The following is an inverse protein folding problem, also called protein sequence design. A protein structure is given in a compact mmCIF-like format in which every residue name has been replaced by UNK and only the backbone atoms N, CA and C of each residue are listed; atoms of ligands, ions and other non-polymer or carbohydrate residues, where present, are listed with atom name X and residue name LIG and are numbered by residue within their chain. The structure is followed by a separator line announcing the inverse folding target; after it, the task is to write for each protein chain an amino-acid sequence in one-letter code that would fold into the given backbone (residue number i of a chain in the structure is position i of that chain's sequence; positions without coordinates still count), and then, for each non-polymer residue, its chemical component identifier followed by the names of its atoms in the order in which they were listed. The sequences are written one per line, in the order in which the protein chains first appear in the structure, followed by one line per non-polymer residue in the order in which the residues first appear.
data_IF_302851503156
#
_entry.id   IF_302851503156
#
_cell.length_a   1.000
_cell.length_b   1.000
_cell.length_c   1.000
_cell.angle_alpha   90.00
_cell.angle_beta   90.00
_cell.angle_gamma   90.00
#
_symmetry.space_group_name_H-M   'P 1'
#
loop_
_entity.id
_entity.type
_entity.pdbx_description
1 polymer ?
#
# COMPACT_ATOMS: atom_id res chain seq x y z
N UNK A 1 -24.48 10.94 -14.37
CA UNK A 1 -23.93 11.26 -13.48
C UNK A 1 -22.39 11.79 -13.48
N UNK A 2 -22.12 12.83 -12.73
CA UNK A 2 -20.44 13.53 -13.07
C UNK A 2 -19.48 12.28 -12.75
N UNK A 3 -18.28 12.18 -12.85
CA UNK A 3 -17.03 11.53 -13.14
C UNK A 3 -16.65 11.59 -11.80
N UNK A 4 -15.70 11.13 -11.11
CA UNK A 4 -14.89 11.03 -9.75
C UNK A 4 -13.47 11.36 -10.14
N UNK A 5 -12.86 11.84 -10.05
CA UNK A 5 -11.45 12.03 -10.00
C UNK A 5 -10.59 11.78 -8.63
N UNK A 6 -10.38 10.57 -8.92
CA UNK A 6 -9.35 10.48 -7.83
C UNK A 6 -7.54 10.46 -7.56
N UNK A 7 -7.39 11.56 -7.31
CA UNK A 7 -5.94 11.76 -7.62
C UNK A 7 -4.74 11.16 -6.21
N UNK A 8 -4.37 10.06 -6.86
CA UNK A 8 -3.27 9.45 -5.75
C UNK A 8 -2.45 8.61 -6.81
N UNK A 9 -1.61 9.12 -7.78
CA UNK A 9 -0.77 8.88 -8.62
C UNK A 9 0.18 7.77 -8.30
N UNK A 10 0.94 7.48 -6.84
CA UNK A 10 1.73 6.90 -6.49
C UNK A 10 1.89 6.49 -5.39
N UNK A 11 2.88 5.70 -4.62
CA UNK A 11 3.12 5.12 -3.17
C UNK A 11 2.22 3.62 -3.66
N UNK A 12 3.31 3.00 -4.01
CA UNK A 12 2.32 1.68 -3.75
C UNK A 12 0.98 0.82 -2.68
N UNK A 13 1.74 1.71 -1.28
CA UNK A 13 1.37 1.31 0.00
C UNK A 13 -0.74 2.20 -0.27
N UNK A 14 -0.45 3.34 -0.54
CA UNK A 14 -1.24 3.81 -0.48
C UNK A 14 -2.65 3.33 -1.75
N UNK A 15 -1.66 3.52 -3.12
CA UNK A 15 -2.72 2.46 -3.86
C UNK A 15 -3.49 1.11 -3.77
N UNK A 16 -3.20 0.46 -2.93
CA UNK A 16 -3.76 -0.45 -2.21
C UNK A 16 -4.55 -0.11 -1.02
N UNK A 17 -4.18 1.12 -0.27
CA UNK A 17 -5.09 1.32 0.76
C UNK A 17 -6.46 2.14 0.51
N UNK A 18 -6.22 3.14 -0.68
CA UNK A 18 -7.73 3.73 -1.52
C UNK A 18 -8.64 2.56 -1.92
N UNK A 19 -8.68 1.45 -1.70
CA UNK A 19 -9.39 0.96 -3.16
C UNK A 19 -10.85 0.45 -2.36
N UNK A 20 -11.21 0.78 -1.11
CA UNK A 20 -12.28 1.33 -0.74
C UNK A 20 -13.27 2.01 -1.01
N UNK A 21 -12.28 2.85 -1.28
CA UNK A 21 -12.54 5.05 -1.72
C UNK A 21 -13.18 4.78 -3.10
N UNK A 22 -12.00 4.07 -4.18
CA UNK A 22 -12.74 3.71 -5.71
C UNK A 22 -13.74 2.78 -5.84
N UNK A 23 -13.50 1.62 -5.13
CA UNK A 23 -14.86 1.03 -5.36
C UNK A 23 -15.89 1.60 -4.46
N UNK A 24 -16.21 2.33 -3.83
CA UNK A 24 -17.48 2.85 -3.06
C UNK A 24 -17.87 3.72 -4.45
N UNK A 25 -17.52 5.07 -4.75
CA UNK A 25 -17.47 5.82 -5.69
C UNK A 25 -17.90 5.03 -7.39
N UNK A 26 -17.02 3.77 -7.41
CA UNK A 26 -17.73 2.78 -8.40
C UNK A 26 -18.79 2.23 -7.97
N UNK A 27 -18.85 1.66 -7.00
CA UNK A 27 -20.47 0.71 -6.31
C UNK A 27 -22.00 2.44 -6.78
N UNK A 28 -21.59 3.48 -6.43
CA UNK A 28 -22.75 4.54 -6.94
C UNK A 28 -23.29 4.76 -8.15
N UNK A 29 -22.23 3.69 -9.10
CA UNK A 29 -22.59 3.84 -10.52
C UNK A 29 -21.65 4.90 -10.94
N UNK A 30 -20.96 5.67 -10.30
CA UNK A 30 -19.60 6.81 -11.11
C UNK A 30 -18.65 5.92 -12.02
N UNK A 31 -18.44 7.08 -13.15
CA UNK A 31 -17.14 6.77 -13.67
C UNK A 31 -16.14 7.39 -13.01
N UNK A 32 -15.09 6.42 -12.42
CA UNK A 32 -13.97 6.95 -11.13
C UNK A 32 -12.80 6.68 -12.07
N UNK A 33 -12.04 7.56 -12.34
CA UNK A 33 -10.69 8.23 -13.04
C UNK A 33 -9.54 8.21 -12.32
N UNK A 34 -8.60 7.72 -12.35
CA UNK A 34 -7.64 6.97 -11.42
C UNK A 34 -6.32 6.91 -12.02
N UNK A 35 -5.90 8.39 -11.84
CA UNK A 35 -4.45 8.17 -12.31
C UNK A 35 -3.10 8.01 -11.70
N UNK A 36 -2.08 7.51 -12.85
CA UNK A 36 -1.07 6.56 -11.90
C UNK A 36 0.24 7.04 -12.56
N UNK A 37 1.03 7.08 -11.54
CA UNK A 37 2.28 6.90 -12.31
C UNK A 37 3.10 5.77 -13.27
N UNK A 38 3.43 5.98 -14.49
CA UNK A 38 3.77 4.78 -15.23
C UNK A 38 4.74 3.43 -14.15
N UNK A 39 5.55 4.34 -13.32
CA UNK A 39 6.68 3.09 -12.10
C UNK A 39 5.49 2.46 -11.22
N UNK A 40 4.03 3.17 -11.21
CA UNK A 40 3.17 2.35 -10.06
C UNK A 40 2.40 1.72 -10.81
N UNK A 41 2.23 1.73 -12.19
CA UNK A 41 0.93 0.90 -13.24
C UNK A 41 0.59 -0.60 -12.69
N UNK A 42 2.08 -0.95 -12.46
CA UNK A 42 1.89 -2.52 -11.91
C UNK A 42 1.18 -3.22 -10.48
N UNK A 43 0.63 -2.03 -9.54
CA UNK A 43 -0.19 -2.21 -8.65
C UNK A 43 -1.34 -2.85 -8.85
N UNK A 44 -2.24 -1.54 -10.03
CA UNK A 44 -3.58 -1.54 -10.44
C UNK A 44 -3.30 -2.86 -11.73
N UNK A 45 -2.60 -3.29 -12.24
CA UNK A 45 -2.00 -4.42 -12.84
C UNK A 45 -2.93 -5.70 -12.11
N UNK A 46 -2.15 -5.88 -11.19
CA UNK A 46 -2.44 -6.90 -10.46
C UNK A 46 -3.87 -6.71 -9.09
N UNK A 47 -4.76 -5.40 -9.47
CA UNK A 47 -6.03 -5.53 -8.83
C UNK A 47 -7.06 -5.73 -9.52
N UNK A 48 -8.39 -6.67 -8.77
CA UNK A 48 -9.38 -5.93 -9.29
C UNK A 48 -10.23 -5.83 -9.30
N UNK A 49 -10.45 -4.23 -10.48
CA UNK A 49 -11.10 -3.67 -11.09
C UNK A 49 -12.56 -3.74 -10.98
N UNK A 50 -13.56 -2.56 -11.08
CA UNK A 50 -14.66 -2.60 -11.04
C UNK A 50 -14.69 -1.89 -13.12
N UNK A 51 -15.40 -2.40 -13.50
CA UNK A 51 -15.74 -1.96 -15.33
C UNK A 51 -15.64 -0.72 -15.40
N UNK A 52 -16.21 0.57 -14.26
CA UNK A 52 -15.96 1.72 -14.47
C UNK A 52 -15.38 2.44 -13.80
N UNK A 53 -14.10 1.68 -13.36
CA UNK A 53 -12.34 2.27 -12.96
C UNK A 53 -11.47 2.28 -14.32
N UNK A 54 -11.09 4.24 -14.48
CA UNK A 54 -10.11 4.15 -15.61
C UNK A 54 -8.83 4.30 -14.84
N UNK A 55 -7.66 3.80 -14.74
CA UNK A 55 -6.41 4.10 -14.40
C UNK A 55 -4.97 4.35 -15.51
N UNK A 56 -5.66 5.83 -16.13
CA UNK A 56 -4.52 6.31 -17.12
C UNK A 56 -3.38 6.79 -16.09
N UNK A 57 -2.97 6.90 -17.14
CA UNK A 57 -1.10 6.85 -16.80
C UNK A 57 -0.89 8.51 -17.09
N UNK A 58 -0.43 9.01 -15.81
CA UNK A 58 -0.27 10.35 -15.53
C UNK A 58 0.56 10.52 -16.50
N UNK A 59 1.55 10.41 -17.28
CA UNK A 59 2.89 11.03 -18.16
C UNK A 59 2.02 10.67 -19.40
N UNK A 60 0.95 10.17 -19.64
CA UNK A 60 0.31 10.03 -20.65
C UNK A 60 -0.87 11.09 -20.82
N UNK A 61 -1.35 11.29 -22.55
CA UNK A 61 -2.82 12.14 -22.46
C UNK A 61 -3.89 12.00 -22.30
N UNK A 62 -4.90 12.10 -21.54
CA UNK A 62 -6.15 11.44 -21.54
C UNK A 62 -7.16 12.43 -20.66
N UNK A 63 -7.95 12.05 -20.72
CA UNK A 63 -9.47 13.08 -20.50
C UNK A 63 -9.18 13.77 -18.85
N UNK A 64 -9.31 15.26 -18.98
CA UNK A 64 -9.04 15.67 -17.87
C UNK A 64 -7.86 15.72 -17.18
N UNK A 65 -6.74 14.96 -18.18
CA UNK A 65 -5.35 15.35 -17.50
C UNK A 65 -4.70 16.76 -17.17
N UNK A 66 -4.62 17.77 -17.54
CA UNK A 66 -4.01 19.38 -17.81
C UNK A 66 -5.10 20.11 -16.57
N UNK A 67 -6.44 19.52 -16.26
CA UNK A 67 -7.39 19.82 -14.99
C UNK A 67 -6.90 19.75 -13.87
N UNK A 68 -6.27 18.35 -13.91
CA UNK A 68 -5.86 17.19 -13.07
C UNK A 68 -4.27 17.74 -12.40
N UNK A 69 -3.58 18.38 -13.66
CA UNK A 69 -2.08 18.84 -12.83
C UNK A 69 -2.35 20.03 -12.66
N UNK A 70 -2.69 21.14 -13.13
CA UNK A 70 -3.89 21.99 -12.32
C UNK A 70 -3.84 22.35 -10.98
N UNK A 71 -5.10 20.92 -10.42
CA UNK A 71 -5.20 20.91 -9.11
C UNK A 71 -4.47 20.09 -8.25
N UNK A 72 -3.35 19.45 -8.89
CA UNK A 72 -2.34 18.59 -8.08
C UNK A 72 -1.80 19.39 -7.10
N UNK A 73 -1.44 20.36 -6.86
CA UNK A 73 -1.10 21.30 -5.86
C UNK A 73 -1.57 22.07 -5.05
N UNK A 74 -2.93 21.73 -5.37
CA UNK A 74 -4.32 22.20 -4.16
C UNK A 74 -4.50 21.21 -3.40
N UNK A 75 -4.61 21.42 -2.05
CA UNK A 75 -5.01 20.63 -1.05
C UNK A 75 -6.59 21.21 -0.97
N UNK A 76 -6.85 20.08 -0.39
CA UNK A 76 -8.63 20.51 -0.29
C UNK A 76 -9.11 19.28 1.18
N UNK A 77 -9.26 19.39 1.98
CA UNK A 77 -10.19 19.05 2.78
C UNK A 77 -11.20 18.18 2.79
N UNK A 78 -12.04 18.85 1.88
CA UNK A 78 -13.20 17.70 1.30
C UNK A 78 -13.52 17.58 -0.43
N UNK A 79 -14.35 16.92 -0.55
CA UNK A 79 -14.54 16.89 -2.10
C UNK A 79 -14.78 18.09 -3.05
N UNK A 80 -13.57 17.97 -4.05
CA UNK A 80 -14.20 19.58 -4.77
C UNK A 80 -14.83 18.91 -5.90
N UNK A 81 -16.27 19.79 -5.67
CA UNK A 81 -17.40 19.84 -6.29
C UNK A 81 -17.51 20.41 -7.30
N UNK A 82 -16.74 20.22 -8.74
CA UNK A 82 -17.26 21.35 -10.01
C UNK A 82 -18.38 20.67 -10.92
N UNK A 83 -18.75 21.41 -11.71
CA UNK A 83 -19.63 21.33 -12.83
C UNK A 83 -19.64 19.94 -13.48
N UNK A 84 -18.23 19.70 -14.08
CA UNK A 84 -17.91 18.63 -14.67
C UNK A 84 -17.60 16.87 -14.16
N UNK A 85 -16.94 17.28 -13.11
CA UNK A 85 -16.32 16.38 -12.16
C UNK A 85 -16.32 16.53 -10.57
N UNK A 86 -16.08 15.41 -9.82
CA UNK A 86 -15.79 15.91 -8.91
C UNK A 86 -14.44 15.31 -8.42
N UNK A 87 -13.40 15.99 -7.53
CA UNK A 87 -12.08 16.05 -7.35
C UNK A 87 -11.38 15.71 -6.01
N UNK A 88 -11.08 14.61 -5.86
CA UNK A 88 -10.30 13.76 -4.56
C UNK A 88 -8.88 13.99 -4.59
N UNK A 89 -8.29 15.00 -3.73
CA UNK A 89 -6.68 14.81 -3.93
C UNK A 89 -6.11 14.63 -2.49
N UNK A 90 -5.92 13.29 -2.66
CA UNK A 90 -5.51 12.40 -1.80
C UNK A 90 -3.84 11.98 -1.61
N UNK A 91 -3.14 12.27 -3.08
CA UNK A 91 -2.28 12.33 -2.61
C UNK A 91 -1.44 13.11 -1.55
N UNK A 92 -1.65 14.81 -1.42
CA UNK A 92 -0.78 15.85 -0.77
C UNK A 92 -1.54 15.57 0.29
N UNK A 93 -2.27 14.60 1.55
CA UNK A 93 -2.71 14.35 2.86
C UNK A 93 -1.95 14.79 3.46
N UNK A 94 0.01 14.11 3.40
CA UNK A 94 1.14 13.91 4.26
C UNK A 94 1.18 15.86 4.72
N UNK A 95 1.24 16.38 3.68
CA UNK A 95 1.52 17.98 3.44
C UNK A 95 0.53 18.77 4.62
N UNK A 96 -0.90 18.59 4.82
CA UNK A 96 -1.63 18.66 5.97
C UNK A 96 -1.56 18.03 7.42
N UNK A 97 -1.85 17.10 7.57
CA UNK A 97 -1.53 16.03 8.48
C UNK A 97 -0.96 14.60 8.58
N UNK A 98 0.65 15.16 8.02
CA UNK A 98 1.46 13.79 8.37
C UNK A 98 0.62 12.68 9.28
N UNK A 99 0.89 12.91 10.03
CA UNK A 99 0.55 12.23 11.13
C UNK A 99 -0.86 11.10 10.93
N UNK A 100 -1.87 12.01 10.17
CA UNK A 100 -3.28 11.14 10.19
C UNK A 100 -3.06 11.50 8.39
N UNK A 101 -2.08 10.93 7.69
CA UNK A 101 -2.50 10.94 6.16
C UNK A 101 -3.46 9.93 5.92
N UNK A 102 -3.54 8.52 6.43
CA UNK A 102 -4.22 7.79 6.21
C UNK A 102 -5.43 8.32 5.98
N UNK A 103 -5.75 8.51 7.29
CA UNK A 103 -7.51 8.85 8.18
C UNK A 103 -8.18 10.15 7.19
N UNK A 104 -7.23 10.83 7.01
CA UNK A 104 -7.59 12.20 6.21
C UNK A 104 -8.02 11.88 4.46
N UNK A 105 -7.53 10.77 4.14
CA UNK A 105 -7.74 10.08 2.91
C UNK A 105 -9.38 10.00 2.74
N UNK A 106 -9.68 8.88 3.71
CA UNK A 106 -10.98 8.45 4.11
C UNK A 106 -11.97 9.29 4.71
N UNK A 107 -11.67 10.52 5.18
CA UNK A 107 -12.24 11.53 6.02
C UNK A 107 -12.80 12.80 4.39
N UNK A 108 -11.54 12.53 3.55
CA UNK A 108 -12.25 13.70 2.54
C UNK A 108 -12.86 12.77 1.23
N UNK A 109 -12.76 11.61 1.49
CA UNK A 109 -13.40 10.51 0.39
C UNK A 109 -15.10 10.42 0.95
N UNK A 110 -15.49 11.27 2.38
CA UNK A 110 -16.69 10.47 3.34
C UNK A 110 -16.94 9.15 3.23
N UNK A 111 -16.13 8.34 3.18
CA UNK A 111 -15.75 7.01 3.49
C UNK A 111 -15.68 6.08 4.65
N UNK A 112 -16.27 5.33 5.39
CA UNK A 112 -15.80 4.67 6.74
C UNK A 112 -14.28 3.75 6.47
N UNK A 113 -13.16 3.52 6.88
CA UNK A 113 -11.92 3.35 6.88
C UNK A 113 -12.03 1.68 7.63
N UNK A 114 -12.41 1.17 8.55
CA UNK A 114 -12.47 0.06 9.24
C UNK A 114 -11.72 -0.76 9.07
N UNK A 115 -12.82 -1.23 7.83
CA UNK A 115 -12.38 -2.17 6.61
C UNK A 115 -11.83 -2.11 5.36
N UNK A 116 -11.24 -1.84 5.42
CA UNK A 116 -10.34 -1.11 4.05
C UNK A 116 -9.57 -2.38 3.12
N UNK A 117 -9.09 -2.99 4.37
CA UNK A 117 -8.41 -4.32 3.32
C UNK A 117 -9.27 -5.23 2.88
N UNK A 118 -10.47 -5.80 2.98
CA UNK A 118 -11.07 -6.24 2.42
C UNK A 118 -12.05 -5.78 1.47
N UNK A 119 -11.82 -4.47 1.22
CA UNK A 119 -12.16 -4.10 -0.16
C UNK A 119 -10.97 -4.06 -1.35
N UNK A 120 -9.88 -5.09 -0.98
CA UNK A 120 -8.28 -5.32 -1.81
C UNK A 120 -8.36 -6.77 -2.32
N UNK A 121 -8.60 -6.73 -3.22
CA UNK A 121 -8.96 -7.99 -4.18
C UNK A 121 -7.63 -7.86 -5.24
N UNK A 122 -6.75 -8.57 -4.94
CA UNK A 122 -5.55 -9.09 -5.84
C UNK A 122 -5.81 -10.30 -6.92
N UNK A 123 -4.98 -9.58 -8.53
CA UNK A 123 -5.17 -10.73 -9.55
C UNK A 123 -3.73 -11.47 -9.22
N UNK A 124 -3.15 -12.40 -8.39
CA UNK A 124 -2.23 -13.00 -8.07
C UNK A 124 -1.72 -13.96 -9.63
N UNK A 125 -0.35 -13.95 -9.79
CA UNK A 125 0.30 -15.07 -10.72
C UNK A 125 0.89 -16.25 -9.77
N UNK A 126 -0.12 -16.95 -9.39
CA UNK A 126 0.97 -17.96 -8.46
C UNK A 126 2.15 -18.74 -9.21
N UNK A 127 1.99 -18.29 -10.51
CA UNK A 127 3.56 -19.53 -10.80
C UNK A 127 4.59 -18.34 -11.07
N UNK A 128 4.43 -17.53 -11.20
CA UNK A 128 5.72 -16.43 -10.82
C UNK A 128 5.96 -16.33 -9.59
N UNK A 129 4.86 -16.04 -8.12
CA UNK A 129 5.04 -15.95 -7.03
C UNK A 129 6.42 -17.34 -6.90
N UNK A 130 5.69 -18.34 -7.08
CA UNK A 130 6.14 -19.78 -6.95
C UNK A 130 7.81 -19.64 -7.51
N UNK A 131 8.32 -18.52 -8.88
CA UNK A 131 9.29 -18.86 -8.93
C UNK A 131 10.16 -18.02 -8.11
N UNK A 132 10.22 -16.74 -8.17
CA UNK A 132 10.21 -16.00 -6.98
C UNK A 132 10.81 -16.66 -5.33
N UNK A 133 9.95 -17.78 -4.97
CA UNK A 133 10.33 -18.10 -4.05
C UNK A 133 11.54 -19.50 -4.06
N UNK A 134 11.36 -19.80 -5.54
CA UNK A 134 12.53 -20.48 -5.87
C UNK A 134 13.54 -19.90 -6.07
N UNK A 135 13.84 -19.04 -6.95
CA UNK A 135 14.93 -18.00 -6.65
C UNK A 135 15.77 -17.67 -5.77
N UNK A 136 14.84 -17.00 -4.68
CA UNK A 136 15.18 -17.02 -3.51
C UNK A 136 16.14 -18.00 -2.63
N UNK A 137 16.27 -19.17 -3.31
CA UNK A 137 16.66 -20.35 -2.38
C UNK A 137 15.66 -20.45 -1.41
N UNK A 138 14.09 -20.92 -0.96
CA UNK A 138 13.34 -20.79 -0.20
C UNK A 138 12.63 -22.82 -0.89
N UNK A 139 12.57 -23.06 -0.12
CA UNK A 139 11.69 -24.73 -0.30
C UNK A 139 10.86 -24.82 0.56
N UNK A 140 9.80 -25.67 0.59
CA UNK A 140 8.36 -25.84 1.67
C UNK A 140 9.31 -26.62 2.57
N UNK A 141 9.05 -26.09 3.95
CA UNK A 141 9.62 -27.04 5.19
C UNK A 141 10.43 -26.48 6.10
N UNK A 142 11.30 -25.05 5.19
CA UNK A 142 12.47 -24.26 5.94
C UNK A 142 11.89 -23.30 6.51
N UNK A 143 11.58 -23.08 7.51
CA UNK A 143 11.40 -21.85 8.40
C UNK A 143 12.27 -20.82 7.91
N UNK A 144 11.45 -19.56 7.92
CA UNK A 144 11.87 -18.60 7.31
C UNK A 144 11.61 -16.74 7.90
N UNK A 145 12.39 -15.85 8.21
CA UNK A 145 11.86 -14.94 8.88
C UNK A 145 12.06 -13.84 7.56
N UNK A 146 10.87 -13.00 6.63
CA UNK A 146 11.23 -12.48 5.57
C UNK A 146 11.09 -11.15 6.81
N UNK A 147 12.36 -10.36 5.89
CA UNK A 147 12.69 -9.20 6.80
C UNK A 147 12.53 -7.92 5.99
N UNK A 148 12.34 -6.81 5.86
CA UNK A 148 12.33 -5.27 5.27
C UNK A 148 12.85 -4.49 5.55
N UNK A 149 13.98 -4.07 5.93
CA UNK A 149 15.09 -2.90 6.18
C UNK A 149 14.70 -1.43 5.62
N UNK A 150 13.95 -1.95 4.75
CA UNK A 150 14.12 -0.49 3.33
C UNK A 150 12.39 0.50 3.27
N UNK A 151 12.65 1.32 3.64
CA UNK A 151 11.64 2.46 3.01
C UNK A 151 12.19 3.76 1.72
N UNK A 152 11.70 3.33 0.98
CA UNK A 152 11.69 4.14 0.02
C UNK A 152 13.71 4.01 -0.52
N UNK A 153 13.74 5.47 -0.01
CA UNK A 153 15.71 5.44 0.13
C UNK A 153 16.21 5.84 1.62
N UNK A 154 15.60 5.16 2.20
CA UNK A 154 15.59 5.11 3.62
C UNK A 154 16.17 3.77 4.21
N UNK A 155 16.79 3.24 4.86
CA UNK A 155 17.45 2.16 5.49
C UNK A 155 17.70 2.45 6.81
N UNK A 156 16.60 1.17 7.73
CA UNK A 156 16.55 1.48 9.15
C UNK A 156 17.24 -0.21 9.35
N UNK A 157 18.39 -0.21 9.90
CA UNK A 157 18.92 -1.59 10.04
C UNK A 157 18.21 -2.46 11.34
N UNK A 158 17.98 -3.72 11.18
CA UNK A 158 17.58 -4.57 12.32
C UNK A 158 18.89 -5.13 13.09
N UNK A 159 19.21 -5.05 13.95
CA UNK A 159 20.65 -5.81 14.36
C UNK A 159 20.50 -6.86 15.11
N UNK A 160 19.43 -7.53 15.35
CA UNK A 160 18.91 -8.34 16.09
C UNK A 160 18.80 -9.68 14.49
N UNK A 161 19.78 -10.61 14.90
CA UNK A 161 19.25 -11.66 14.15
C UNK A 161 17.89 -12.37 14.16
N UNK A 162 17.13 -12.94 13.24
CA UNK A 162 16.05 -14.06 13.66
C UNK A 162 16.25 -15.00 13.23
N UNK A 163 15.99 -15.85 14.71
CA UNK A 163 16.13 -17.33 14.84
C UNK A 163 16.16 -18.17 14.12
N UNK A 164 15.22 -17.95 12.78
CA UNK A 164 14.89 -18.48 11.81
C UNK A 164 15.90 -18.00 10.50
N UNK A 165 15.99 -18.68 9.77
CA UNK A 165 16.40 -18.04 7.92
C UNK A 165 16.01 -16.94 8.21
N UNK A 166 17.05 -15.96 7.49
CA UNK A 166 16.54 -14.41 7.11
C UNK A 166 16.36 -14.02 5.87
N UNK A 167 15.06 -13.64 4.95
CA UNK A 167 15.40 -13.40 3.44
C UNK A 167 14.76 -12.11 3.62
N UNK A 168 15.84 -11.12 2.98
CA UNK A 168 15.56 -10.00 2.84
C UNK A 168 14.56 -9.46 1.99
N UNK A 169 13.71 -8.72 1.87
CA UNK A 169 12.89 -7.85 0.63
C UNK A 169 13.74 -7.21 -0.10
N UNK A 170 13.82 -7.04 -1.39
CA UNK A 170 14.58 -6.41 -2.24
C UNK A 170 13.92 -6.56 -3.39
N UNK A 171 14.91 -5.26 -4.34
CA UNK A 171 14.05 -5.61 -5.48
C UNK A 171 15.03 -6.77 -6.15
N UNK A 172 13.95 -7.58 -7.07
CA UNK A 172 14.03 -8.98 -7.90
C UNK A 172 13.65 -8.23 -9.46
N UNK A 173 14.97 -8.71 -10.10
CA UNK A 173 14.49 -7.48 -11.48
C UNK A 173 13.29 -8.89 -12.14
N UNK A 174 12.74 -8.42 -12.93
CA UNK A 174 11.15 -9.17 -13.43
C UNK A 174 10.17 -9.29 -12.26
N UNK A 175 10.45 -8.67 -11.38
CA UNK A 175 9.20 -9.32 -10.12
C UNK A 175 8.79 -7.65 -9.10
N UNK A 176 7.57 -7.66 -8.75
CA UNK A 176 6.49 -6.53 -8.48
C UNK A 176 6.57 -6.97 -6.52
N UNK A 177 5.78 -5.89 -6.17
CA UNK A 177 5.99 -6.40 -4.72
C UNK A 177 4.65 -7.39 -4.57
N UNK A 178 3.86 -7.43 -5.38
CA UNK A 178 2.67 -8.60 -5.54
C UNK A 178 3.12 -9.67 -5.52
N UNK A 179 4.55 -9.85 -6.35
CA UNK A 179 4.94 -10.85 -7.08
C UNK A 179 5.49 -11.94 -5.37
N UNK A 180 5.91 -11.04 -3.99
CA UNK A 180 6.45 -12.15 -3.03
C UNK A 180 5.25 -12.16 -1.96
N UNK A 181 4.09 -12.29 -2.28
CA UNK A 181 2.84 -12.94 -1.87
C UNK A 181 2.90 -14.52 -1.56
N UNK A 182 3.44 -15.29 -1.78
CA UNK A 182 4.11 -16.40 -1.68
C UNK A 182 4.79 -16.36 -0.48
N UNK A 183 5.88 -15.63 -0.62
CA UNK A 183 7.08 -15.32 0.43
C UNK A 183 6.54 -14.36 1.71
N UNK A 184 5.43 -13.76 1.51
CA UNK A 184 4.92 -13.54 2.72
C UNK A 184 4.17 -14.14 3.09
N UNK A 185 3.65 -15.04 2.43
CA UNK A 185 2.14 -16.16 3.27
C UNK A 185 2.68 -17.65 4.29
N UNK A 186 3.90 -17.64 3.73
CA UNK A 186 5.16 -18.86 3.85
C UNK A 186 6.09 -18.57 4.91
N UNK A 187 6.39 -17.29 5.31
CA UNK A 187 7.18 -16.96 6.17
C UNK A 187 6.39 -17.61 7.71
N UNK A 188 7.69 -18.12 8.43
CA UNK A 188 7.21 -17.94 9.99
C UNK A 188 7.09 -16.67 10.86
N UNK A 189 7.82 -15.66 10.43
CA UNK A 189 7.55 -14.41 10.87
C UNK A 189 7.78 -13.40 9.99
N UNK A 190 7.06 -12.24 9.84
CA UNK A 190 7.76 -10.83 9.41
C UNK A 190 7.97 -9.88 9.94
N UNK A 191 9.04 -9.35 9.65
CA UNK A 191 9.84 -7.99 10.35
C UNK A 191 9.96 -7.19 9.52
N UNK A 192 9.15 -5.73 9.28
CA UNK A 192 9.49 -4.86 8.60
C UNK A 192 9.80 -3.56 8.77
N UNK A 193 10.43 -2.66 8.21
CA UNK A 193 9.85 -0.99 9.02
C UNK A 193 8.29 -1.08 8.10
N UNK A 194 7.81 0.18 8.85
CA UNK A 194 6.42 0.40 8.26
C UNK A 194 5.88 1.61 6.99
N UNK A 195 6.04 0.64 6.16
CA UNK A 195 5.92 0.63 4.26
C UNK A 195 4.61 -0.03 3.58
N UNK A 196 4.69 -0.40 2.35
CA UNK A 196 3.97 -0.63 1.71
C UNK A 196 3.97 -2.60 1.83
N UNK A 197 5.07 -3.04 2.40
CA UNK A 197 4.86 -4.62 2.70
C UNK A 197 3.65 -4.56 4.01
N UNK A 198 3.50 -3.65 5.15
CA UNK A 198 3.08 -4.05 5.91
C UNK A 198 1.40 -3.78 5.63
N UNK A 199 0.98 -3.07 4.85
CA UNK A 199 -0.16 -3.07 3.89
C UNK A 199 -0.83 -4.13 3.03
N UNK A 200 0.82 -4.56 2.73
CA UNK A 200 0.09 -5.85 1.72
C UNK A 200 -0.14 -7.09 2.28
N UNK A 201 0.43 -7.36 3.86
CA UNK A 201 0.18 -8.00 4.69
C UNK A 201 -1.18 -7.96 5.18
N UNK A 202 -1.69 -7.01 5.68
CA UNK A 202 -2.95 -7.21 6.03
C UNK A 202 -4.04 -7.02 4.73
N UNK A 203 -3.69 -6.89 3.75
CA UNK A 203 -4.52 -7.67 2.54
C UNK A 203 -4.07 -8.75 1.89
N UNK A 204 -3.32 -9.80 2.70
CA UNK A 204 -2.94 -10.73 2.38
C UNK A 204 -4.17 -11.60 4.00
N UNK A 205 -4.41 -10.91 4.76
CA UNK A 205 -4.54 -11.61 6.10
C UNK A 205 -3.69 -12.28 6.82
N UNK A 206 -2.55 -12.10 6.79
CA UNK A 206 -2.09 -13.13 7.26
C UNK A 206 -2.33 -13.12 8.89
N UNK A 207 -2.51 -14.39 9.37
CA UNK A 207 -2.20 -14.24 10.73
C UNK A 207 -1.92 -15.71 11.70
N UNK A 208 -1.62 -15.66 12.98
CA UNK A 208 -1.23 -17.07 13.18
C UNK A 208 0.59 -17.05 13.08
N UNK A 209 1.04 -15.73 12.93
CA UNK A 209 2.56 -15.66 13.34
C UNK A 209 2.83 -14.48 13.84
N UNK A 210 4.08 -14.51 14.29
CA UNK A 210 5.02 -12.91 14.58
C UNK A 210 4.47 -11.82 13.41
N UNK A 211 4.19 -10.74 13.58
CA UNK A 211 4.20 -9.69 12.80
C UNK A 211 4.81 -8.45 13.52
N UNK A 212 5.76 -7.98 13.08
CA UNK A 212 6.83 -6.92 13.84
C UNK A 212 7.11 -5.77 12.82
N UNK A 213 6.83 -4.48 12.83
CA UNK A 213 7.15 -3.10 12.61
C UNK A 213 8.08 -2.53 13.36
N UNK A 214 8.63 -1.88 12.87
CA UNK A 214 9.58 -1.12 13.25
C UNK A 214 9.13 0.61 12.77
N UNK A 215 9.13 1.21 13.49
CA UNK A 215 9.20 2.72 12.99
C UNK A 215 10.06 3.51 12.16
N UNK A 216 9.88 3.80 10.56
CA UNK A 216 11.07 4.60 10.21
C UNK A 216 11.08 6.21 10.24
N UNK A 217 10.35 7.04 11.33
CA UNK A 217 10.30 8.36 11.70
C UNK A 217 10.95 8.47 12.55
N UNK A 218 11.74 10.08 12.47
CA UNK A 218 12.41 10.68 13.17
C UNK A 218 11.44 11.98 13.66
N UNK A 219 10.90 11.86 15.32
CA UNK A 219 11.28 10.73 16.10
C UNK A 219 10.05 9.99 15.91
N UNK A 220 10.64 8.69 16.61
CA UNK A 220 9.38 7.73 16.42
C UNK A 220 8.24 7.30 16.58
N UNK A 221 7.53 7.13 15.42
CA UNK A 221 5.88 7.36 15.44
C UNK A 221 4.79 6.32 14.80
N UNK A 222 4.15 5.66 15.32
CA UNK A 222 3.16 5.01 14.38
C UNK A 222 1.53 5.18 14.32
N UNK A 223 1.71 6.89 14.55
CA UNK A 223 0.18 7.43 13.98
C UNK A 223 -0.33 7.59 12.81
N UNK A 224 0.24 7.26 11.93
CA UNK A 224 -0.44 6.45 10.52
C UNK A 224 -0.96 5.78 10.27
N UNK A 225 -0.23 4.62 11.38
CA UNK A 225 -0.50 3.29 10.62
C UNK A 225 -1.73 2.45 11.96
N UNK A 226 -0.96 3.04 13.39
CA UNK A 226 -1.98 2.25 14.33
C UNK A 226 -3.80 1.84 13.78
N UNK A 227 -4.12 2.61 13.35
CA UNK A 227 -5.41 2.79 13.16
C UNK A 227 -5.78 1.74 11.85
N UNK A 228 -5.11 2.07 10.95
CA UNK A 228 -5.35 1.32 9.17
C UNK A 228 -4.70 -0.52 9.79
N UNK A 229 -3.71 -0.69 10.79
CA UNK A 229 -3.64 -2.18 10.48
C UNK A 229 -4.22 -2.97 11.55
N UNK A 230 -5.17 -4.06 11.51
CA UNK A 230 -5.61 -4.57 12.54
C UNK A 230 -5.41 -6.27 12.44
N UNK A 231 -4.33 -6.72 11.94
CA UNK A 231 -3.82 -7.68 12.31
C UNK A 231 -2.86 -7.28 13.64
N UNK A 232 -2.66 -8.65 14.31
CA UNK A 232 -1.66 -8.31 15.69
C UNK A 232 -0.23 -7.95 15.30
N UNK A 233 0.11 -6.73 14.94
CA UNK A 233 1.33 -6.09 14.86
C UNK A 233 1.88 -6.39 16.36
N UNK A 234 3.06 -6.47 16.30
CA UNK A 234 4.16 -5.84 17.45
C UNK A 234 4.90 -4.73 17.02
N UNK A 235 4.35 -3.48 17.47
CA UNK A 235 5.49 -2.48 17.36
C UNK A 235 6.75 -1.89 17.96
N UNK A 236 7.54 -1.66 17.52
CA UNK A 236 8.56 -1.19 17.93
C UNK A 236 9.28 0.62 17.41
N UNK A 237 9.21 1.21 18.56
CA UNK A 237 9.80 2.46 18.59
C UNK A 237 11.38 2.66 17.99
N UNK A 238 12.09 1.54 17.89
CA UNK A 238 13.51 1.87 17.78
C UNK A 238 13.70 0.08 17.15
N UNK A 239 14.28 0.59 15.99
CA UNK A 239 15.42 -0.79 15.90
C UNK A 239 15.86 -1.99 17.09
N UNK A 240 16.36 -1.45 17.63
CA UNK A 240 17.40 -2.34 18.91
C UNK A 240 16.45 -2.91 19.87
N UNK A 241 15.17 -2.66 19.92
CA UNK A 241 14.20 -3.16 20.65
C UNK A 241 13.56 -4.33 19.78
N UNK A 242 13.65 -4.28 18.28
CA UNK A 242 13.09 -5.38 18.26
C UNK A 242 14.03 -6.85 18.56
N UNK A 243 13.47 -7.51 19.39
CA UNK A 243 13.53 -8.96 19.68
C UNK A 243 12.53 -9.83 19.48
N UNK A 244 13.46 -11.31 18.67
CA UNK A 244 12.43 -12.26 18.30
C UNK A 244 11.96 -13.13 18.95
N UNK A 245 11.81 -12.78 20.11
CA UNK A 245 12.03 -13.64 21.52
C UNK A 245 10.50 -14.40 21.59
#
# INVERSE_FOLDING_TARGET
MKPVIIFQPGMAGDLLFIQKIVKTYAADGRRVILPVRQTHKWVYDALVMPANVETPILEEDFEYRDEILFLADKIALSPIDGNAYTFLSLFFCWRYAPEQTMDLKYQIAGVAMDDWADHVELKRDLAREERLFRELGLDDGVPYALINEHCSKRHVPFPNAAPEKEVRLRVVEGYTLIDWSTVIERAARIASVDTSLVLLVEVLKITGKPLHVVSRYEPPSFRELQNILKLEWLFYFRPEHLAYN
#
